data_IF_459614730508
#
_entry.id   IF_459614730508
#
_cell.length_a   1.000
_cell.length_b   1.000
_cell.length_c   1.000
_cell.angle_alpha   90.00
_cell.angle_beta   90.00
_cell.angle_gamma   90.00
#
_symmetry.space_group_name_H-M   'P 1'
#
loop_
_entity.id
_entity.type
_entity.pdbx_description
1 polymer ?
#
# COMPACT_ATOMS: atom_id res chain seq x y z
N UNK A 1 -9.05 47.00 6.49
CA UNK A 1 -10.15 46.07 7.14
C UNK A 1 -9.04 44.99 7.69
N UNK A 2 -9.11 44.99 9.26
CA UNK A 2 -8.07 43.59 9.71
C UNK A 2 -8.60 42.51 9.44
N UNK A 3 -7.76 41.47 8.65
CA UNK A 3 -8.55 40.34 8.48
C UNK A 3 -9.12 39.46 10.07
N UNK A 4 -10.13 39.15 10.14
CA UNK A 4 -10.76 38.28 11.60
C UNK A 4 -9.61 37.37 11.71
N UNK A 5 -9.21 36.97 12.93
CA UNK A 5 -8.71 36.00 13.81
C UNK A 5 -8.79 34.54 13.19
N UNK A 6 -10.34 34.45 13.29
CA UNK A 6 -11.26 33.12 12.06
C UNK A 6 -10.45 32.67 10.46
N UNK A 7 -10.37 34.12 10.15
CA UNK A 7 -9.99 33.96 8.89
C UNK A 7 -8.38 33.52 8.60
N UNK A 8 -7.78 34.14 9.08
CA UNK A 8 -6.43 33.78 9.62
C UNK A 8 -6.16 32.44 10.25
N UNK A 9 -6.83 31.79 11.07
CA UNK A 9 -6.60 30.58 11.20
C UNK A 9 -7.06 29.23 9.89
N UNK A 10 -8.14 29.62 9.17
CA UNK A 10 -8.26 29.04 7.53
C UNK A 10 -7.35 28.67 7.18
N UNK A 11 -6.44 29.70 6.51
CA UNK A 11 -5.42 30.12 5.78
C UNK A 11 -3.93 29.38 6.88
N UNK A 12 -3.96 29.71 7.75
CA UNK A 12 -3.10 28.38 8.29
C UNK A 12 -3.19 27.19 8.04
N UNK A 13 -4.24 26.91 8.58
CA UNK A 13 -4.56 25.70 8.67
C UNK A 13 -4.61 24.70 7.24
N UNK A 14 -5.54 25.08 6.24
CA UNK A 14 -4.98 24.92 4.11
C UNK A 14 -4.06 24.56 4.50
N UNK A 15 -2.95 25.90 4.56
CA UNK A 15 -1.35 25.51 3.67
C UNK A 15 -0.55 24.40 4.64
N UNK A 16 -1.22 23.96 5.82
CA UNK A 16 -0.25 23.17 6.54
C UNK A 16 -0.91 22.12 6.16
N UNK A 17 -1.85 21.83 5.58
CA UNK A 17 -2.84 20.26 5.31
C UNK A 17 -2.02 20.30 3.85
N UNK A 18 -2.25 20.98 2.89
CA UNK A 18 -1.50 21.30 1.63
C UNK A 18 -0.29 21.16 1.55
N UNK A 19 1.06 21.41 2.56
CA UNK A 19 2.29 21.04 2.50
C UNK A 19 2.63 19.46 2.43
N UNK A 20 1.47 19.68 4.01
CA UNK A 20 1.79 17.70 4.31
C UNK A 20 1.37 17.29 3.14
N UNK A 21 0.36 16.86 2.72
CA UNK A 21 -0.21 16.00 1.53
C UNK A 21 1.18 16.08 0.41
N UNK A 22 1.31 16.90 0.09
CA UNK A 22 2.60 16.62 -1.11
C UNK A 22 3.66 16.20 -0.97
N UNK A 23 3.87 16.28 0.58
CA UNK A 23 5.24 15.70 0.75
C UNK A 23 5.13 13.78 1.16
N UNK A 24 3.99 13.88 1.23
CA UNK A 24 3.21 12.06 1.35
C UNK A 24 3.44 11.98 0.19
N UNK A 25 2.97 12.71 -0.91
CA UNK A 25 2.44 12.04 -2.35
C UNK A 25 3.65 11.92 -3.34
N UNK A 26 4.50 13.08 -3.15
CA UNK A 26 5.85 13.14 -3.64
C UNK A 26 7.07 12.15 -3.52
N UNK A 27 6.79 11.20 -2.67
CA UNK A 27 8.08 10.96 -1.79
C UNK A 27 7.39 9.16 -2.05
N UNK A 28 6.64 8.81 -2.34
CA UNK A 28 5.75 7.62 -2.20
C UNK A 28 5.54 6.85 -3.36
N UNK A 29 6.03 5.76 -3.67
CA UNK A 29 5.86 5.22 -5.10
C UNK A 29 4.09 4.23 -4.92
N UNK A 30 4.02 4.03 -3.86
CA UNK A 30 2.83 3.38 -4.01
C UNK A 30 1.64 4.49 -3.96
N UNK A 31 1.62 5.53 -2.81
CA UNK A 31 0.49 6.56 -3.01
C UNK A 31 0.59 7.58 -4.25
N UNK A 32 1.14 7.31 -5.13
CA UNK A 32 1.30 8.29 -6.74
C UNK A 32 0.23 6.98 -7.72
N UNK A 33 0.54 5.91 -7.15
CA UNK A 33 -0.60 4.91 -8.13
C UNK A 33 -1.73 4.01 -7.29
N UNK A 34 -2.03 4.57 -5.96
CA UNK A 34 -3.11 3.92 -5.43
C UNK A 34 -4.34 5.23 -5.19
N UNK A 35 -5.13 4.56 -5.61
CA UNK A 35 -6.43 5.55 -5.76
C UNK A 35 -6.99 4.91 -4.57
N UNK A 36 -7.79 6.76 -3.95
CA UNK A 36 -8.22 6.20 -2.72
C UNK A 36 -9.80 6.81 -3.25
N UNK A 37 -10.89 6.06 -2.40
CA UNK A 37 -12.23 6.07 -2.70
C UNK A 37 -12.63 6.75 -1.20
N UNK A 38 -13.61 7.97 -1.32
CA UNK A 38 -13.92 8.32 0.07
C UNK A 38 -15.23 7.90 0.55
N UNK A 39 -15.61 7.15 1.23
CA UNK A 39 -16.32 6.47 2.17
C UNK A 39 -16.90 7.52 3.18
N UNK A 40 -18.10 7.23 3.59
CA UNK A 40 -18.69 7.65 5.14
C UNK A 40 -19.56 6.45 5.83
N UNK A 41 -19.15 6.37 6.75
CA UNK A 41 -18.67 5.56 7.86
C UNK A 41 -17.58 5.12 8.51
N UNK A 42 -18.19 3.77 9.03
CA UNK A 42 -16.46 3.01 9.47
C UNK A 42 -16.03 1.56 8.96
N UNK A 43 -16.22 1.62 7.76
CA UNK A 43 -16.28 0.90 6.60
C UNK A 43 -16.73 0.69 5.39
N UNK A 44 -15.95 -0.18 4.60
CA UNK A 44 -16.46 -0.40 3.00
C UNK A 44 -17.12 -1.92 2.99
N UNK A 45 -18.53 -1.65 2.99
CA UNK A 45 -19.08 -3.22 3.07
C UNK A 45 -18.89 -3.51 1.23
N UNK A 46 -18.70 -4.73 1.00
CA UNK A 46 -18.40 -4.58 -0.58
C UNK A 46 -19.03 -6.41 -1.08
N UNK A 47 -19.55 -7.04 -1.69
CA UNK A 47 -19.75 -8.14 -2.36
C UNK A 47 -18.76 -8.69 -3.36
N UNK A 48 -18.29 -10.22 -3.48
CA UNK A 48 -17.08 -10.59 -4.14
C UNK A 48 -18.05 -12.05 -4.30
N UNK A 49 -18.03 -12.72 -5.80
CA UNK A 49 -18.73 -13.32 -6.59
C UNK A 49 -17.47 -14.68 -5.69
N UNK A 50 -17.96 -15.67 -5.46
CA UNK A 50 -17.53 -16.99 -5.08
C UNK A 50 -17.44 -17.83 -6.14
N UNK A 51 -18.47 -18.43 -6.46
CA UNK A 51 -18.89 -19.73 -7.66
C UNK A 51 -19.88 -19.09 -8.53
N UNK A 52 -19.02 -19.17 -9.52
CA UNK A 52 -20.51 -18.74 -10.62
C UNK A 52 -21.18 -20.32 -10.84
N UNK A 53 -22.68 -20.29 -11.75
CA UNK A 53 -23.17 -21.15 -12.15
C UNK A 53 -22.57 -22.34 -13.58
N UNK A 54 -22.74 -22.92 -13.64
CA UNK A 54 -22.35 -23.71 -14.25
C UNK A 54 -23.23 -23.91 -15.42
N UNK A 55 -22.61 -23.63 -16.78
CA UNK A 55 -23.15 -24.00 -18.24
C UNK A 55 -22.77 -25.26 -18.45
N UNK A 56 -23.89 -26.55 -19.35
CA UNK A 56 -23.84 -27.37 -19.99
C UNK A 56 -23.90 -27.35 -21.34
N UNK A 57 -23.41 -28.10 -21.75
CA UNK A 57 -24.15 -28.38 -23.24
C UNK A 57 -25.28 -29.60 -23.39
N UNK A 58 -26.39 -28.69 -24.04
CA UNK A 58 -27.42 -30.20 -24.28
C UNK A 58 -27.37 -30.76 -25.40
N UNK A 59 -28.01 -32.22 -25.55
CA UNK A 59 -28.38 -32.86 -26.76
C UNK A 59 -30.04 -32.28 -27.16
N UNK A 60 -30.15 -32.66 -28.25
CA UNK A 60 -31.83 -32.72 -28.41
C UNK A 60 -33.01 -33.57 -27.53
N UNK A 61 -34.08 -33.21 -27.18
CA UNK A 61 -34.23 -33.77 -26.12
C UNK A 61 -33.95 -34.17 -24.69
N UNK A 62 -32.85 -33.38 -24.59
CA UNK A 62 -32.12 -34.34 -23.12
C UNK A 62 -32.52 -33.26 -22.12
N UNK A 63 -32.87 -33.68 -20.80
CA UNK A 63 -32.96 -33.11 -19.88
C UNK A 63 -32.36 -32.01 -19.73
N UNK A 64 -32.58 -31.42 -18.84
CA UNK A 64 -31.72 -30.03 -18.10
C UNK A 64 -31.37 -30.15 -16.95
N UNK A 65 -30.24 -30.21 -16.17
CA UNK A 65 -29.81 -30.27 -15.04
C UNK A 65 -29.96 -28.99 -14.12
N UNK A 66 -30.12 -28.47 -13.20
CA UNK A 66 -30.16 -27.33 -12.55
C UNK A 66 -28.46 -27.13 -11.72
N UNK A 67 -28.09 -26.18 -12.58
CA UNK A 67 -26.57 -25.49 -11.63
C UNK A 67 -26.95 -25.15 -10.12
N UNK A 68 -25.72 -25.29 -9.56
CA UNK A 68 -26.10 -24.44 -8.17
C UNK A 68 -26.09 -23.11 -8.40
N UNK A 69 -26.33 -22.68 -7.03
CA UNK A 69 -26.91 -20.43 -7.03
C UNK A 69 -25.48 -20.49 -7.07
N UNK A 70 -25.58 -19.18 -7.28
CA UNK A 70 -24.47 -18.06 -7.24
C UNK A 70 -23.98 -18.16 -5.97
N UNK A 71 -23.24 -18.01 -5.32
CA UNK A 71 -22.59 -17.77 -3.92
C UNK A 71 -21.57 -16.55 -3.92
N UNK A 72 -22.18 -15.61 -2.85
CA UNK A 72 -21.11 -14.47 -2.82
C UNK A 72 -20.79 -14.36 -1.32
N UNK A 73 -19.47 -13.60 -1.29
CA UNK A 73 -18.61 -13.67 -0.07
C UNK A 73 -18.98 -11.84 0.15
N UNK A 74 -19.56 -11.80 1.19
CA UNK A 74 -19.36 -10.45 1.49
C UNK A 74 -18.27 -9.87 2.08
N UNK A 75 -17.36 -8.89 2.09
CA UNK A 75 -16.45 -8.76 2.77
C UNK A 75 -16.23 -6.97 3.55
N UNK A 76 -15.77 -6.54 4.69
CA UNK A 76 -15.68 -5.63 5.43
C UNK A 76 -14.34 -5.25 5.88
N UNK A 77 -14.21 -3.85 4.63
CA UNK A 77 -12.76 -3.50 4.61
C UNK A 77 -12.85 -1.92 6.14
N UNK A 78 -12.56 -2.62 7.59
CA UNK A 78 -12.94 -1.38 8.31
C UNK A 78 -12.01 -0.52 8.34
N UNK A 79 -12.27 0.81 8.57
CA UNK A 79 -11.17 1.85 8.50
C UNK A 79 -10.41 1.78 10.00
N UNK A 80 -9.12 1.93 9.71
CA UNK A 80 -8.19 2.18 10.72
C UNK A 80 -7.63 3.37 11.68
N UNK A 81 -6.99 3.75 12.27
CA UNK A 81 -6.39 5.39 12.34
C UNK A 81 -5.15 5.05 12.84
N UNK A 82 -4.43 5.80 11.52
CA UNK A 82 -3.29 6.26 11.98
C UNK A 82 -2.89 7.66 12.36
N UNK A 83 -1.86 8.25 12.88
CA UNK A 83 -1.73 9.61 13.23
C UNK A 83 -0.72 9.37 14.38
N UNK A 84 -0.33 11.15 14.30
CA UNK A 84 0.67 11.27 15.69
C UNK A 84 0.48 12.44 16.04
N UNK A 85 0.94 12.70 17.54
CA UNK A 85 0.55 14.19 17.80
C UNK A 85 2.18 14.75 17.35
N UNK A 86 2.19 16.07 17.01
CA UNK A 86 3.44 17.23 17.00
C UNK A 86 2.97 17.83 18.73
N UNK A 87 3.93 17.90 19.51
CA UNK A 87 4.13 18.74 20.19
C UNK A 87 5.64 20.07 20.46
N UNK A 88 4.99 20.72 20.89
CA UNK A 88 6.22 22.43 20.45
C UNK A 88 5.85 22.89 22.04
N UNK A 89 7.24 22.81 22.98
CA UNK A 89 7.24 23.39 24.17
C UNK A 89 7.38 24.96 24.13
N UNK A 90 6.39 25.19 25.27
CA UNK A 90 5.78 27.42 24.64
C UNK A 90 7.41 28.06 25.39
N UNK A 91 8.58 27.34 26.31
CA UNK A 91 9.23 27.93 26.50
C UNK A 91 10.21 28.04 24.99
N UNK A 92 10.32 26.91 24.50
CA UNK A 92 11.16 26.92 23.29
C UNK A 92 10.51 27.86 22.19
N UNK A 93 9.68 28.06 22.01
CA UNK A 93 8.42 28.72 21.17
C UNK A 93 8.98 30.33 21.73
N UNK A 94 9.24 30.84 23.11
CA UNK A 94 9.27 32.06 23.13
C UNK A 94 10.27 32.58 23.13
N UNK A 95 11.67 31.92 23.62
CA UNK A 95 13.31 31.85 23.65
C UNK A 95 14.01 31.51 22.47
N UNK A 96 13.55 31.38 21.09
CA UNK A 96 13.58 31.02 19.78
C UNK A 96 13.59 31.54 18.84
N UNK A 97 14.07 33.05 18.16
CA UNK A 97 13.40 34.04 17.40
C UNK A 97 12.82 33.21 16.07
N UNK A 98 12.93 31.65 15.73
CA UNK A 98 13.10 30.85 14.51
C UNK A 98 11.93 29.84 14.63
N UNK A 99 10.64 29.71 15.54
CA UNK A 99 9.63 28.98 16.11
C UNK A 99 8.94 28.78 14.61
N UNK A 100 8.71 29.41 13.85
CA UNK A 100 7.92 28.88 12.74
C UNK A 100 8.23 27.72 11.99
N UNK A 101 9.69 27.78 11.99
CA UNK A 101 10.71 26.95 11.26
C UNK A 101 10.80 25.14 12.01
N UNK A 102 10.50 25.85 12.99
CA UNK A 102 10.75 24.46 14.15
C UNK A 102 9.39 23.76 13.82
N UNK A 103 8.33 24.28 14.49
CA UNK A 103 7.02 23.80 14.63
C UNK A 103 6.67 23.64 12.53
N UNK A 104 7.00 23.77 11.83
CA UNK A 104 6.85 23.43 10.57
C UNK A 104 8.01 21.85 10.08
N UNK A 105 8.87 22.25 10.70
CA UNK A 105 9.67 21.22 10.59
C UNK A 105 9.33 19.69 11.77
N UNK A 106 8.54 20.42 12.68
CA UNK A 106 8.17 18.85 13.37
C UNK A 106 6.88 18.32 12.81
N UNK A 107 6.23 19.47 12.04
CA UNK A 107 5.23 18.67 11.56
C UNK A 107 5.44 17.60 10.20
N UNK A 108 6.29 18.10 9.69
CA UNK A 108 6.95 17.60 8.61
C UNK A 108 7.80 16.06 8.92
N UNK A 109 8.18 16.02 9.71
CA UNK A 109 8.68 15.25 10.50
C UNK A 109 7.35 13.97 10.81
N UNK A 110 6.58 14.62 11.37
CA UNK A 110 5.69 13.88 11.75
C UNK A 110 4.64 13.43 11.01
N UNK A 111 4.37 14.06 9.75
CA UNK A 111 3.73 13.31 8.10
C UNK A 111 4.44 12.51 7.86
N UNK A 112 6.24 12.22 7.25
CA UNK A 112 7.01 11.40 6.86
C UNK A 112 6.71 9.99 8.05
N UNK A 113 6.63 10.09 9.69
CA UNK A 113 6.55 8.89 10.44
C UNK A 113 4.78 8.63 10.14
N UNK A 114 4.26 9.27 9.95
CA UNK A 114 2.53 8.69 9.01
C UNK A 114 2.55 8.04 7.68
N UNK A 115 3.54 8.68 6.78
CA UNK A 115 3.61 7.58 5.85
C UNK A 115 4.19 6.53 6.24
N UNK A 116 5.45 6.74 6.84
CA UNK A 116 6.11 5.19 7.01
C UNK A 116 5.18 4.24 7.41
N UNK A 117 4.50 4.78 8.42
CA UNK A 117 4.07 3.90 9.42
C UNK A 117 2.95 2.81 8.20
N UNK A 118 1.92 4.16 7.53
CA UNK A 118 1.73 3.27 6.18
C UNK A 118 1.87 2.61 4.88
N UNK A 119 2.92 2.83 4.61
CA UNK A 119 3.63 2.06 3.64
C UNK A 119 4.18 0.84 4.35
N UNK A 120 4.32 0.48 5.46
CA UNK A 120 4.74 -0.70 6.46
C UNK A 120 3.91 -1.26 6.39
N UNK A 121 2.81 -0.99 6.85
CA UNK A 121 1.03 -1.36 7.02
C UNK A 121 0.62 -1.69 5.70
N UNK A 122 0.89 -0.83 4.59
CA UNK A 122 0.33 -1.57 3.18
C UNK A 122 0.82 -2.90 3.01
N UNK A 123 2.05 -3.19 3.16
CA UNK A 123 2.77 -4.59 3.17
C UNK A 123 2.18 -5.31 3.92
N UNK A 124 2.86 -5.23 5.67
CA UNK A 124 2.67 -5.93 6.21
C UNK A 124 1.59 -5.80 7.55
N UNK A 125 0.36 -4.80 7.02
CA UNK A 125 -0.66 -4.60 8.24
C UNK A 125 -1.37 -5.87 8.37
N UNK A 126 -1.73 -6.27 9.78
CA UNK A 126 -2.71 -7.29 10.27
C UNK A 126 -3.63 -6.88 11.14
N UNK A 127 -4.92 -7.11 11.14
CA UNK A 127 -6.01 -6.70 11.67
C UNK A 127 -6.87 -7.90 12.90
N UNK A 128 -5.61 -8.88 12.57
CA UNK A 128 -5.57 -9.84 14.02
C UNK A 128 -5.00 -9.76 14.86
N UNK A 129 -5.43 -10.15 16.63
CA UNK A 129 -4.80 -9.92 17.47
C UNK A 129 -4.72 -8.70 17.75
N UNK A 130 -5.95 -7.94 17.30
CA UNK A 130 -6.25 -6.21 18.47
C UNK A 130 -5.00 -5.22 17.94
N UNK A 131 -4.64 -5.25 17.11
CA UNK A 131 -3.59 -4.83 16.42
C UNK A 131 -4.47 -3.50 15.89
N UNK A 132 -5.34 -2.97 15.62
CA UNK A 132 -6.09 -1.90 14.89
C UNK A 132 -5.07 -1.45 14.15
N UNK A 133 -4.79 -2.22 13.21
CA UNK A 133 -4.34 -2.05 11.59
C UNK A 133 -5.13 -2.55 10.93
N UNK A 134 -5.33 -1.92 9.67
CA UNK A 134 -5.65 -2.51 8.30
C UNK A 134 -4.96 -3.85 7.83
N UNK A 135 -5.53 -4.86 6.95
CA UNK A 135 -5.24 -5.93 6.62
C UNK A 135 -4.07 -5.37 5.39
N UNK A 136 -2.74 -5.77 5.18
CA UNK A 136 -2.01 -5.41 4.34
C UNK A 136 -1.76 -6.44 3.10
N UNK A 137 -0.71 -6.20 1.89
CA UNK A 137 -1.02 -7.15 0.80
C UNK A 137 -0.78 -8.44 1.31
N UNK A 138 0.72 -8.70 2.48
CA UNK A 138 1.04 -10.04 2.49
C UNK A 138 -0.31 -10.90 3.24
N UNK A 139 -1.30 -10.68 4.07
CA UNK A 139 -2.18 -10.85 4.62
C UNK A 139 -3.30 -11.22 3.90
N UNK A 140 -3.34 -10.35 3.01
CA UNK A 140 -4.56 -9.97 1.64
C UNK A 140 -4.31 -11.05 0.41
N UNK A 141 -3.30 -11.39 -0.01
CA UNK A 141 -2.97 -12.25 -0.79
C UNK A 141 -2.60 -13.70 -0.17
N UNK A 142 -2.10 -13.78 1.15
CA UNK A 142 -2.12 -14.79 2.22
C UNK A 142 -0.59 -15.80 1.66
N UNK A 143 0.42 -14.93 1.90
CA UNK A 143 1.77 -16.14 1.65
C UNK A 143 2.05 -16.77 2.32
N UNK A 144 1.13 -17.69 3.14
CA UNK A 144 1.50 -18.80 3.86
C UNK A 144 1.17 -19.96 3.79
N UNK A 145 0.47 -20.09 2.06
CA UNK A 145 -0.18 -20.92 1.82
C UNK A 145 -0.52 -20.94 0.24
N UNK A 146 -0.82 -22.35 -0.20
CA UNK A 146 -0.85 -22.85 -1.96
C UNK A 146 -1.95 -21.21 -2.49
N UNK A 147 -1.42 -20.55 -3.33
CA UNK A 147 -2.51 -19.87 -3.60
C UNK A 147 -2.87 -19.85 -5.33
N UNK A 148 -3.64 -19.37 -6.24
CA UNK A 148 -3.59 -19.08 -7.70
C UNK A 148 -2.52 -17.89 -7.83
N UNK A 149 -2.61 -16.70 -6.94
CA UNK A 149 -1.89 -15.80 -6.73
C UNK A 149 -0.47 -15.69 -6.39
N UNK A 150 0.31 -16.65 -5.87
CA UNK A 150 1.20 -16.60 -5.17
C UNK A 150 2.06 -17.71 -6.12
N UNK A 151 3.62 -17.15 -6.47
CA UNK A 151 4.36 -17.65 -7.29
C UNK A 151 5.52 -17.96 -6.45
N UNK A 152 5.81 -19.42 -6.39
CA UNK A 152 7.12 -19.51 -5.18
C UNK A 152 8.40 -19.96 -5.84
N UNK A 153 9.54 -19.66 -4.93
CA UNK A 153 10.86 -19.72 -5.68
C UNK A 153 11.60 -21.35 -5.66
N UNK A 154 10.58 -22.19 -5.44
CA UNK A 154 11.10 -23.27 -4.50
C UNK A 154 11.02 -23.22 -2.80
N UNK A 155 11.58 -24.45 -2.48
CA UNK A 155 10.85 -25.07 -1.01
C UNK A 155 11.18 -24.27 -0.14
N UNK A 156 12.64 -23.35 -0.13
CA UNK A 156 13.64 -22.69 0.80
C UNK A 156 13.90 -21.16 0.38
N UNK A 157 13.28 -21.21 -1.04
CA UNK A 157 13.64 -19.79 -1.71
C UNK A 157 14.89 -20.01 -2.91
N UNK A 158 15.11 -19.46 -3.89
CA UNK A 158 16.17 -19.46 -4.84
C UNK A 158 16.60 -18.03 -5.58
N UNK A 159 17.50 -18.33 -6.13
CA UNK A 159 17.77 -16.93 -7.13
C UNK A 159 16.51 -16.59 -8.26
N UNK A 160 16.37 -15.80 -8.09
CA UNK A 160 15.40 -14.84 -9.12
C UNK A 160 15.75 -15.09 -10.62
N UNK A 161 14.50 -15.25 -11.15
CA UNK A 161 14.66 -15.36 -12.66
C UNK A 161 13.53 -14.19 -13.38
N UNK A 162 14.02 -14.24 -14.75
CA UNK A 162 13.05 -13.82 -15.57
C UNK A 162 11.90 -14.31 -16.00
N UNK A 163 12.02 -15.48 -15.69
CA UNK A 163 10.46 -16.39 -16.50
C UNK A 163 9.84 -16.73 -15.27
N UNK A 164 10.09 -17.01 -13.78
CA UNK A 164 9.19 -16.49 -12.43
C UNK A 164 8.82 -15.03 -12.59
N UNK A 165 9.79 -13.97 -12.88
CA UNK A 165 8.66 -12.83 -12.79
C UNK A 165 7.28 -12.59 -13.75
N UNK A 166 7.97 -13.25 -14.81
CA UNK A 166 6.72 -13.62 -15.99
C UNK A 166 5.56 -14.22 -15.63
N UNK A 167 5.87 -15.38 -14.73
CA UNK A 167 4.82 -16.03 -14.23
C UNK A 167 4.03 -15.14 -13.59
N UNK A 168 4.44 -15.08 -12.23
CA UNK A 168 3.78 -13.47 -11.38
C UNK A 168 3.00 -12.75 -12.25
N UNK A 169 3.93 -11.88 -13.50
CA UNK A 169 2.63 -11.25 -14.07
C UNK A 169 1.77 -11.93 -14.91
N UNK A 170 2.08 -12.94 -15.39
CA UNK A 170 0.76 -13.82 -15.69
C UNK A 170 -0.31 -14.34 -14.78
N UNK A 171 0.28 -14.20 -13.50
CA UNK A 171 -1.05 -14.30 -12.41
C UNK A 171 -1.74 -13.15 -12.39
N UNK A 172 -1.55 -12.48 -12.40
CA UNK A 172 -2.45 -11.03 -12.92
C UNK A 172 -3.50 -10.95 -13.77
N UNK A 173 -5.10 -11.34 -13.87
CA UNK A 173 -5.59 -11.40 -14.83
C UNK A 173 -6.53 -10.42 -14.91
N UNK A 174 -7.24 -9.91 -16.15
CA UNK A 174 -7.64 -8.79 -16.45
C UNK A 174 -7.14 -7.19 -16.93
N UNK A 175 -5.99 -7.73 -17.07
CA UNK A 175 -5.02 -6.89 -18.26
C UNK A 175 -3.14 -6.75 -17.17
N UNK A 176 -2.62 -5.98 -17.86
CA UNK A 176 -1.16 -5.71 -17.26
C UNK A 176 -1.54 -5.20 -15.56
N UNK A 177 -0.58 -5.83 -14.74
CA UNK A 177 -0.51 -4.79 -13.03
C UNK A 177 0.15 -3.39 -13.77
N UNK A 178 -0.43 -2.62 -12.85
CA UNK A 178 0.00 -1.43 -13.12
C UNK A 178 1.41 -0.72 -12.18
N UNK A 179 1.71 -1.56 -11.35
CA UNK A 179 3.29 -1.93 -10.53
C UNK A 179 3.79 -3.07 -9.92
N UNK A 180 4.64 -3.12 -10.26
CA UNK A 180 5.71 -4.10 -9.74
C UNK A 180 6.47 -3.85 -8.53
N UNK A 181 5.89 -3.97 -7.54
CA UNK A 181 6.31 -3.81 -6.28
C UNK A 181 7.51 -4.41 -5.76
N UNK A 182 9.04 -3.93 -5.05
CA UNK A 182 9.94 -4.76 -4.85
C UNK A 182 10.89 -4.18 -4.36
N UNK A 183 11.83 -4.98 -3.29
CA UNK A 183 13.13 -4.23 -2.97
C UNK A 183 14.14 -3.60 -3.40
N UNK A 184 15.16 -3.07 -2.96
CA UNK A 184 16.27 -2.62 -3.43
C UNK A 184 16.83 -3.77 -4.22
N UNK A 185 17.06 -4.81 -3.51
CA UNK A 185 17.91 -5.90 -3.36
C UNK A 185 17.03 -6.80 -4.92
N UNK A 186 15.80 -6.96 -4.80
CA UNK A 186 15.22 -7.65 -5.88
C UNK A 186 14.84 -6.84 -7.25
N UNK A 187 15.09 -5.19 -7.09
CA UNK A 187 15.62 -4.47 -8.03
C UNK A 187 17.07 -4.84 -8.65
N UNK A 188 17.97 -4.79 -8.20
CA UNK A 188 18.69 -4.69 -8.63
C UNK A 188 19.39 -6.31 -9.41
N UNK A 189 18.96 -7.49 -8.45
CA UNK A 189 18.88 -8.42 -9.51
C UNK A 189 18.36 -8.67 -10.60
N UNK A 190 16.88 -8.06 -11.06
CA UNK A 190 16.00 -8.09 -12.20
C UNK A 190 17.08 -7.21 -13.10
N UNK A 191 17.26 -6.02 -13.03
CA UNK A 191 18.29 -5.28 -13.72
C UNK A 191 19.64 -6.20 -14.47
N UNK A 192 20.43 -6.91 -13.09
CA UNK A 192 21.59 -7.58 -13.65
C UNK A 192 21.15 -8.44 -14.72
N UNK A 193 20.44 -9.50 -14.62
CA UNK A 193 19.61 -10.39 -15.07
C UNK A 193 19.14 -9.78 -17.03
N UNK A 194 18.25 -8.70 -16.96
CA UNK A 194 17.81 -8.20 -17.87
C UNK A 194 19.01 -7.94 -18.87
N UNK A 195 20.13 -7.17 -18.04
CA UNK A 195 22.06 -6.51 -18.74
C UNK A 195 22.38 -8.32 -19.40
N UNK A 196 22.45 -9.62 -18.45
CA UNK A 196 22.78 -10.57 -18.74
C UNK A 196 22.16 -11.52 -20.06
N UNK A 197 20.50 -10.87 -20.49
CA UNK A 197 19.94 -11.30 -21.57
C UNK A 197 20.50 -10.83 -22.58
N UNK A 198 21.33 -9.26 -22.46
CA UNK A 198 21.66 -8.71 -23.41
C UNK A 198 20.51 -7.68 -23.81
N UNK A 199 19.45 -7.66 -23.12
CA UNK A 199 18.54 -6.53 -22.98
C UNK A 199 18.75 -5.39 -22.57
N UNK A 200 18.14 -4.38 -22.78
CA UNK A 200 17.76 -3.00 -21.70
C UNK A 200 16.78 -2.83 -21.38
N UNK A 201 16.46 -1.81 -20.05
CA UNK A 201 15.78 -1.80 -19.40
C UNK A 201 15.01 -0.50 -19.64
N UNK A 202 13.88 -0.37 -20.12
CA UNK A 202 13.57 0.78 -20.81
C UNK A 202 12.70 1.76 -19.04
N UNK A 203 13.10 2.70 -19.37
CA UNK A 203 12.88 3.84 -18.46
C UNK A 203 11.87 5.31 -18.71
N UNK A 204 10.79 5.39 -18.15
CA UNK A 204 10.08 6.58 -18.66
C UNK A 204 10.38 7.65 -17.14
N UNK A 205 10.16 8.89 -17.86
CA UNK A 205 10.28 10.21 -16.96
C UNK A 205 8.83 9.89 -16.53
N UNK A 206 8.46 9.73 -14.96
CA UNK A 206 7.35 9.88 -14.52
C UNK A 206 6.88 11.34 -14.34
N UNK A 207 5.82 11.53 -14.01
CA UNK A 207 5.06 13.13 -14.11
C UNK A 207 5.71 14.17 -12.83
N UNK A 208 6.64 13.62 -11.97
CA UNK A 208 7.35 14.19 -11.24
C UNK A 208 8.59 14.33 -11.32
N UNK A 209 9.10 13.79 -12.79
CA UNK A 209 10.28 14.17 -13.08
C UNK A 209 11.50 13.10 -13.05
N UNK A 210 10.79 12.10 -11.64
CA UNK A 210 11.53 10.43 -11.66
C UNK A 210 11.88 9.65 -13.19
N UNK A 211 13.19 9.29 -13.30
CA UNK A 211 13.21 7.84 -13.99
C UNK A 211 12.97 6.69 -13.18
N UNK A 212 12.03 6.16 -13.55
CA UNK A 212 11.16 5.02 -13.48
C UNK A 212 11.35 3.90 -14.17
N UNK A 213 12.15 2.73 -13.85
CA UNK A 213 12.12 1.44 -14.34
C UNK A 213 11.14 0.80 -14.79
N UNK A 214 11.21 0.03 -16.17
CA UNK A 214 9.80 -0.42 -16.88
C UNK A 214 10.64 -1.97 -17.07
N UNK A 215 9.85 -2.87 -16.83
CA UNK A 215 10.09 -4.52 -16.96
C UNK A 215 8.82 -4.71 -17.94
N UNK A 216 8.66 -5.16 -19.05
CA UNK A 216 7.75 -5.72 -19.71
C UNK A 216 6.56 -4.16 -20.33
N UNK A 217 7.19 -2.73 -19.68
CA UNK A 217 6.41 -2.21 -19.75
C UNK A 217 5.56 -1.31 -18.87
N UNK A 218 5.61 -2.32 -17.67
CA UNK A 218 5.25 -2.50 -16.40
C UNK A 218 6.36 -1.25 -15.58
N UNK A 219 5.66 -0.60 -14.31
CA UNK A 219 7.00 0.54 -13.95
C UNK A 219 7.17 -0.69 -12.74
N UNK A 220 8.50 -0.39 -12.26
CA UNK A 220 8.86 -0.96 -10.64
C UNK A 220 8.81 -0.18 -9.86
N UNK A 221 8.05 0.07 -8.73
CA UNK A 221 8.15 0.22 -7.60
C UNK A 221 9.16 -0.39 -7.00
N UNK A 222 9.96 0.72 -5.79
CA UNK A 222 11.06 0.48 -5.01
C UNK A 222 10.20 0.56 -4.03
N UNK A 223 10.08 -0.55 -2.90
CA UNK A 223 9.97 0.28 -1.36
C UNK A 223 11.21 -0.87 -0.99
N UNK A 224 11.31 0.29 0.35
CA UNK A 224 12.73 0.05 1.78
C UNK A 224 11.54 -0.75 2.62
N UNK A 225 10.24 -0.95 2.81
CA UNK A 225 9.86 -1.84 3.81
C UNK A 225 9.63 -2.80 3.29
N UNK A 226 9.57 -3.52 1.66
CA UNK A 226 9.73 -4.86 1.76
C UNK A 226 11.14 -5.57 2.40
N UNK A 227 10.68 -6.01 3.33
CA UNK A 227 11.67 -7.36 4.17
C UNK A 227 12.62 -7.82 2.82
N UNK A 228 13.93 -8.04 3.31
CA UNK A 228 14.48 -9.36 2.53
C UNK A 228 15.17 -10.38 3.01
N UNK A 229 14.42 -10.38 4.78
CA UNK A 229 14.60 -12.01 5.77
C UNK A 229 13.20 -12.74 5.94
N UNK A 230 12.73 -12.47 4.65
CA UNK A 230 11.40 -13.61 4.84
C UNK A 230 12.13 -14.85 5.07
N UNK A 231 11.70 -15.75 5.96
CA UNK A 231 11.92 -17.09 5.81
C UNK A 231 10.49 -18.40 5.57
N UNK A 232 10.87 -18.82 4.62
CA UNK A 232 10.17 -19.81 3.87
C UNK A 232 10.21 -21.32 3.96
N UNK A 233 9.36 -22.26 4.17
CA UNK A 233 9.11 -23.50 3.96
C UNK A 233 8.08 -24.46 3.12
N UNK A 234 8.72 -25.07 2.90
CA UNK A 234 7.52 -26.05 2.02
C UNK A 234 7.21 -24.89 0.03
N UNK A 235 8.23 -23.50 0.01
CA UNK A 235 7.88 -23.03 -0.62
C UNK A 235 6.97 -21.92 -0.02
N UNK A 236 6.35 -21.43 0.64
CA UNK A 236 5.60 -20.91 1.53
C UNK A 236 6.38 -19.46 2.91
N UNK A 237 5.39 -18.37 2.70
CA UNK A 237 6.18 -17.95 4.39
C UNK A 237 5.79 -18.51 5.78
N UNK A 238 6.79 -18.45 6.31
CA UNK A 238 6.78 -18.91 7.93
C UNK A 238 6.79 -17.36 8.59
N UNK A 239 7.76 -16.79 7.75
CA UNK A 239 7.48 -15.37 9.23
C UNK A 239 8.42 -14.31 8.08
N UNK A 240 8.48 -13.14 8.62
CA UNK A 240 9.25 -12.12 7.73
C UNK A 240 10.35 -11.54 8.41
N UNK A 241 10.99 -12.64 9.72
CA UNK A 241 12.50 -12.41 9.49
C UNK A 241 12.89 -14.11 9.62
N UNK A 242 14.11 -13.95 10.11
CA UNK A 242 14.88 -15.03 10.12
C UNK A 242 15.33 -15.77 8.92
N UNK A 243 14.81 -15.33 7.74
CA UNK A 243 15.02 -16.09 6.37
C UNK A 243 16.21 -15.09 5.51
N UNK A 244 16.30 -15.34 4.09
CA UNK A 244 17.26 -14.51 3.07
C UNK A 244 16.37 -13.92 2.01
N UNK A 245 14.85 -14.43 1.62
CA UNK A 245 14.45 -14.21 0.77
C UNK A 245 13.30 -13.04 0.72
N UNK A 246 13.08 -12.68 -0.34
CA UNK A 246 12.32 -11.34 -0.53
C UNK A 246 10.95 -11.73 -1.29
N UNK A 247 10.09 -10.70 -0.86
CA UNK A 247 8.77 -10.81 -1.75
C UNK A 247 8.78 -9.83 -3.00
N UNK A 248 8.14 -10.24 -4.11
CA UNK A 248 7.81 -9.36 -5.16
C UNK A 248 6.10 -9.15 -5.68
N UNK A 249 5.81 -7.82 -5.49
CA UNK A 249 3.89 -7.50 -5.52
C UNK A 249 3.75 -7.19 -7.44
N UNK A 250 3.14 -8.40 -7.43
CA UNK A 250 2.42 -7.50 -8.93
C UNK A 250 1.17 -6.91 -8.67
N UNK A 251 0.45 -5.42 -9.36
CA UNK A 251 -0.45 -4.82 -8.31
C UNK A 251 -1.07 -4.16 -9.65
N UNK A 252 -2.54 -4.77 -9.68
CA UNK A 252 -3.24 -3.46 -10.47
C UNK A 252 -4.03 -2.77 -9.17
N UNK A 253 -4.30 -1.08 -9.38
CA UNK A 253 -5.00 -0.26 -8.61
C UNK A 253 -6.20 0.24 -9.38
N UNK A 254 -6.97 0.70 -8.45
CA UNK A 254 -8.65 0.83 -9.09
C UNK A 254 -9.44 0.64 -8.71
N UNK A 255 -10.95 0.81 -9.15
CA UNK A 255 -12.10 0.33 -8.86
C UNK A 255 -12.21 -0.79 -9.11
N UNK A 256 -12.10 -1.76 -8.42
CA UNK A 256 -12.63 -3.72 -8.78
C UNK A 256 -11.08 -3.95 -8.61
N UNK A 257 -10.44 -3.48 -8.69
CA UNK A 257 -8.90 -3.79 -7.65
C UNK A 257 -8.66 -3.41 -6.29
N UNK A 258 -7.20 -3.18 -6.69
CA UNK A 258 -6.67 -2.98 -4.58
C UNK A 258 -6.50 -1.34 -4.77
N UNK A 259 -7.37 -0.73 -3.93
CA UNK A 259 -7.66 0.52 -3.86
C UNK A 259 -7.98 0.96 -1.96
N UNK A 260 -7.54 2.48 -1.88
CA UNK A 260 -7.49 3.10 -0.71
C UNK A 260 -8.78 3.48 -0.55
N UNK A 261 -9.59 3.04 0.83
CA UNK A 261 -10.43 3.79 1.29
C UNK A 261 -10.43 4.60 2.34
N UNK A 262 -10.45 5.70 2.61
CA UNK A 262 -9.90 6.93 3.51
C UNK A 262 -11.70 7.76 3.65
N UNK A 263 -11.82 8.46 5.06
CA UNK A 263 -12.90 8.96 5.64
C UNK A 263 -12.23 10.66 5.38
N UNK A 264 -12.40 11.36 5.30
CA UNK A 264 -11.85 12.94 5.26
C UNK A 264 -10.50 13.09 4.91
N UNK A 265 -9.72 12.52 3.94
CA UNK A 265 -8.09 12.63 3.75
C UNK A 265 -7.44 12.64 5.15
N UNK A 266 -6.59 12.78 5.05
CA UNK A 266 -5.49 13.43 5.82
C UNK A 266 -5.56 14.61 6.41
N UNK A 267 -5.90 14.66 7.65
CA UNK A 267 -6.31 16.00 8.58
C UNK A 267 -5.56 16.24 9.44
N UNK A 268 -5.24 18.11 9.41
CA UNK A 268 -3.98 18.05 10.57
C UNK A 268 -4.69 19.49 10.98
N UNK A 269 -4.94 18.97 12.30
CA UNK A 269 -5.85 19.74 13.39
C UNK A 269 -4.72 20.44 14.40
N UNK A 270 -5.07 21.31 15.16
CA UNK A 270 -4.36 22.06 16.39
C UNK A 270 -5.35 21.87 17.58
N UNK A 271 -4.40 21.49 18.15
CA UNK A 271 -5.19 20.39 19.36
C UNK A 271 -5.28 22.27 20.48
N UNK A 272 -4.26 22.58 20.19
CA UNK A 272 -3.79 23.74 21.47
C UNK A 272 -3.25 23.81 22.67
N UNK A 273 -3.49 24.33 23.74
CA UNK A 273 -2.46 23.86 24.53
C UNK A 273 -2.67 23.05 25.67
N UNK A 274 -1.75 22.42 26.42
CA UNK A 274 -1.70 20.82 27.11
C UNK A 274 -1.87 21.00 28.74
N UNK A 275 -3.04 20.75 29.38
CA UNK A 275 -3.41 20.88 30.51
C UNK A 275 -2.31 20.37 31.85
N UNK A 276 -1.39 19.42 31.48
CA UNK A 276 -0.32 18.62 32.00
C UNK A 276 1.07 19.35 31.97
N UNK A 277 1.03 20.00 30.42
CA UNK A 277 2.94 20.69 30.19
C UNK A 277 2.26 22.45 29.68
N UNK A 278 3.34 23.42 29.83
CA UNK A 278 3.38 24.30 28.69
C UNK A 278 3.87 23.84 27.61
N UNK A 279 2.86 23.25 26.78
CA UNK A 279 3.52 22.68 25.33
C UNK A 279 2.41 23.44 24.13
N UNK A 280 1.92 23.45 23.12
CA UNK A 280 1.21 23.31 21.97
C UNK A 280 1.15 22.15 21.37
N UNK A 281 -0.15 21.65 20.96
CA UNK A 281 0.00 20.15 20.42
C UNK A 281 -0.41 20.48 19.31
N UNK A 282 -0.32 19.82 17.91
CA UNK A 282 -1.08 19.73 16.70
C UNK A 282 -0.91 18.46 16.33
N UNK A 283 -2.39 17.52 16.21
CA UNK A 283 -2.69 16.22 15.81
C UNK A 283 -2.43 16.16 14.57
N UNK A 284 -1.78 15.40 13.48
CA UNK A 284 -2.20 14.46 12.13
C UNK A 284 -2.57 13.19 12.46
N UNK A 285 -3.85 12.74 11.88
CA UNK A 285 -4.70 11.99 11.76
C UNK A 285 -5.22 11.49 10.38
N UNK A 286 -5.24 10.01 10.13
CA UNK A 286 -5.82 9.59 8.73
C UNK A 286 -6.50 8.20 8.96
N UNK A 287 -7.53 8.38 8.44
CA UNK A 287 -8.76 7.19 8.87
C UNK A 287 -8.49 6.86 7.37
N UNK A 288 -7.77 5.28 7.26
CA UNK A 288 -7.50 4.68 6.18
C UNK A 288 -7.41 3.26 6.30
N UNK A 289 -7.86 2.80 4.99
CA UNK A 289 -7.56 0.97 4.83
C UNK A 289 -7.39 0.81 3.11
N UNK A 290 -7.19 -0.38 3.40
CA UNK A 290 -6.85 -1.22 2.28
C UNK A 290 -8.14 -2.14 1.77
N UNK A 291 -8.26 -1.96 0.24
CA UNK A 291 -9.29 -2.53 -0.39
C UNK A 291 -9.32 -2.96 -1.09
N UNK A 292 -9.47 -4.66 -1.28
CA UNK A 292 -9.21 -5.45 -2.24
C UNK A 292 -10.41 -6.36 -2.82
N UNK A 293 -11.16 -5.42 -3.71
CA UNK A 293 -11.93 -5.57 -4.68
C UNK A 293 -11.99 -7.40 -5.18
N UNK A 294 -10.78 -7.67 -6.56
CA UNK A 294 -10.78 -8.78 -6.77
C UNK A 294 -9.27 -9.40 -6.28
N UNK A 295 -9.41 -10.48 -5.88
CA UNK A 295 -8.15 -11.24 -5.72
C UNK A 295 -6.92 -11.40 -7.20
N UNK A 296 -8.14 -11.60 -8.04
CA UNK A 296 -7.62 -11.97 -9.25
C UNK A 296 -6.31 -10.78 -9.86
N UNK A 297 -6.32 -9.85 -9.56
CA UNK A 297 -5.88 -8.64 -9.97
C UNK A 297 -4.58 -8.09 -9.00
N UNK A 298 -4.10 -8.73 -8.11
CA UNK A 298 -2.80 -8.80 -7.79
C UNK A 298 -2.21 -10.36 -7.55
N UNK A 299 -0.90 -10.10 -7.43
CA UNK A 299 0.25 -11.14 -7.29
C UNK A 299 1.48 -11.36 -6.29
N UNK A 300 1.68 -12.42 -6.16
CA UNK A 300 3.14 -11.73 -5.06
C UNK A 300 4.05 -13.40 -5.69
N UNK A 301 5.38 -12.79 -5.59
CA UNK A 301 6.07 -14.45 -5.57
C UNK A 301 6.92 -14.00 -4.70
N UNK A 302 7.24 -15.27 -3.82
CA UNK A 302 8.19 -15.14 -2.96
C UNK A 302 8.90 -15.88 -2.73
N UNK A 303 9.97 -16.02 -2.03
CA UNK A 303 10.88 -16.76 -1.86
C UNK A 303 12.48 -16.27 -2.92
N UNK A 304 12.33 -15.08 -3.54
CA UNK A 304 13.63 -14.26 -4.37
C UNK A 304 14.79 -14.21 -3.47
N UNK A 305 15.57 -14.83 -3.99
CA UNK A 305 17.42 -14.48 -3.15
C UNK A 305 18.33 -14.12 -4.55
N UNK A 306 19.01 -13.35 -3.98
CA UNK A 306 20.16 -12.82 -5.04
C UNK A 306 21.12 -13.79 -5.48
#
# INVERSE_FOLDING_TARGET
MAISLAEAAKLSNDVLLQGVIETILKDSPILQKLSFIEIVGNGLTYNREKTLPTAEWHAVNADWSTSPAPDFDQLTAALAIVGQNADVDNYIRQTRSNIQDIEAAIIELTAKAVRHEFEDKFIYGDSTGGTNQFDGLRKLIDLTQAGSQVVTMGGTGATLTLAKLDELIDTVRGGKPDLLLMSRRSRRKVTALVRASGAYMETVRGEFGDFTQLYNGIPIGVSDWIKDTHALTGGYETGVSGGSCSAIFALQFGEGAVAGATNGGLQVEPVGAMEGKDSSRTRIKWYVTLVDFCKQRRGALIGAQD
#
